data_IF_901692647133
#
_entry.id   IF_901692647133
#
_cell.length_a   1.000
_cell.length_b   1.000
_cell.length_c   1.000
_cell.angle_alpha   90.00
_cell.angle_beta   90.00
_cell.angle_gamma   90.00
#
_symmetry.space_group_name_H-M   'P 1'
#
loop_
_entity.id
_entity.type
_entity.pdbx_description
1 polymer ?
#
# COMPACT_ATOMS: atom_id res chain seq x y z
N UNK A 1 -26.81 11.28 25.64
CA UNK A 1 -25.73 12.26 24.88
C UNK A 1 -24.31 10.97 24.56
N UNK A 2 -24.81 11.43 23.14
CA UNK A 2 -23.66 10.22 22.26
C UNK A 2 -22.74 11.64 21.84
N UNK A 3 -21.40 11.53 22.68
CA UNK A 3 -20.49 12.55 21.73
C UNK A 3 -20.25 11.64 20.80
N UNK A 4 -19.95 12.19 19.76
CA UNK A 4 -19.82 12.08 17.91
C UNK A 4 -18.56 11.75 18.21
N UNK A 5 -17.79 11.28 18.76
CA UNK A 5 -16.21 11.09 18.15
C UNK A 5 -16.04 11.16 16.93
N UNK A 6 -15.69 12.15 16.52
CA UNK A 6 -14.86 12.22 14.83
C UNK A 6 -13.86 11.41 15.25
N UNK A 7 -13.82 10.50 14.08
CA UNK A 7 -12.56 9.85 14.75
C UNK A 7 -11.03 10.42 13.50
N UNK A 8 -10.13 10.44 13.94
CA UNK A 8 -9.15 11.01 13.31
C UNK A 8 -9.17 11.18 12.01
N UNK A 9 -8.72 12.00 10.66
CA UNK A 9 -8.58 11.86 9.38
C UNK A 9 -7.93 10.47 8.91
N UNK A 10 -6.97 10.43 9.97
CA UNK A 10 -5.53 9.55 9.69
C UNK A 10 -6.25 7.91 10.03
N UNK A 11 -7.54 7.88 10.91
CA UNK A 11 -8.05 6.57 11.14
C UNK A 11 -8.71 5.98 9.58
N UNK A 12 -9.28 7.14 8.85
CA UNK A 12 -9.79 6.24 7.63
C UNK A 12 -8.83 6.11 6.65
N UNK A 13 -8.00 6.99 6.37
CA UNK A 13 -6.80 6.34 5.68
C UNK A 13 -6.19 5.22 5.73
N UNK A 14 -5.83 5.00 7.53
CA UNK A 14 -5.21 3.28 7.65
C UNK A 14 -6.33 2.31 7.25
N UNK A 15 -7.68 2.41 8.02
CA UNK A 15 -8.78 1.24 7.29
C UNK A 15 -8.77 1.28 5.75
N UNK A 16 -9.37 2.30 5.04
CA UNK A 16 -8.97 2.20 3.58
C UNK A 16 -7.70 1.16 2.92
N UNK A 17 -6.74 1.53 3.50
CA UNK A 17 -5.17 0.75 2.87
C UNK A 17 -5.25 -0.79 3.53
N UNK A 18 -6.48 -1.02 4.63
CA UNK A 18 -6.19 -2.47 5.06
C UNK A 18 -7.30 -2.96 4.42
N UNK A 19 -8.17 -2.37 3.90
CA UNK A 19 -9.11 -3.38 3.26
C UNK A 19 -8.86 -3.33 1.40
N UNK A 20 -8.20 -2.41 1.24
CA UNK A 20 -7.42 -2.50 -0.21
C UNK A 20 -6.65 -3.70 -0.13
N UNK A 21 -5.80 -3.89 1.03
CA UNK A 21 -4.80 -4.80 1.02
C UNK A 21 -5.27 -6.10 0.94
N UNK A 22 -6.75 -6.26 2.16
CA UNK A 22 -7.10 -7.39 1.94
C UNK A 22 -7.59 -7.97 0.65
N UNK A 23 -8.23 -6.79 0.10
CA UNK A 23 -9.09 -7.45 -1.43
C UNK A 23 -7.91 -7.90 -1.95
N UNK A 24 -6.44 -8.06 -2.39
CA UNK A 24 -5.84 -8.29 -3.07
C UNK A 24 -5.69 -9.41 -3.41
N UNK A 25 -6.20 -10.68 -2.62
CA UNK A 25 -6.35 -12.09 -3.09
C UNK A 25 -7.13 -12.77 -3.44
N UNK A 26 -8.52 -11.60 -3.79
CA UNK A 26 -9.66 -11.90 -4.53
C UNK A 26 -9.76 -11.23 -5.52
N UNK A 27 -8.39 -10.51 -6.33
CA UNK A 27 -8.33 -10.03 -7.75
C UNK A 27 -7.64 -11.26 -8.59
N UNK A 28 -8.36 -11.63 -9.22
CA UNK A 28 -8.39 -13.09 -10.14
C UNK A 28 -6.83 -12.82 -11.31
N UNK A 29 -6.83 -11.29 -12.00
CA UNK A 29 -5.89 -10.60 -12.93
C UNK A 29 -4.71 -10.46 -11.97
N UNK A 30 -4.13 -10.89 -12.40
CA UNK A 30 -2.61 -10.60 -11.71
C UNK A 30 -1.84 -9.09 -12.11
N UNK A 31 -1.96 -9.29 -13.49
CA UNK A 31 -1.96 -7.20 -13.54
C UNK A 31 -2.79 -6.36 -12.93
N UNK A 32 -4.08 -6.57 -12.92
CA UNK A 32 -4.75 -5.73 -11.87
C UNK A 32 -4.54 -6.05 -10.78
N UNK A 33 -3.75 -6.93 -10.04
CA UNK A 33 -3.44 -7.11 -8.53
C UNK A 33 -2.45 -6.28 -8.24
N UNK A 34 -1.40 -6.33 -9.65
CA UNK A 34 -0.43 -5.83 -9.02
C UNK A 34 -0.66 -3.85 -9.45
N UNK A 35 -1.12 -3.47 -10.23
CA UNK A 35 -1.76 -2.37 -10.12
C UNK A 35 -2.40 -2.00 -9.51
N UNK A 36 -3.17 -2.49 -8.64
CA UNK A 36 -4.06 -2.01 -7.48
C UNK A 36 -3.09 -2.31 -6.03
N UNK A 37 -1.82 -3.32 -5.99
CA UNK A 37 -0.99 -3.17 -4.99
C UNK A 37 -0.66 -1.70 -5.12
N UNK A 38 0.03 -1.33 -6.52
CA UNK A 38 0.94 -0.08 -6.65
C UNK A 38 0.62 1.54 -5.96
N UNK A 39 -1.05 1.08 -6.45
CA UNK A 39 -2.19 1.97 -6.01
C UNK A 39 -2.18 2.40 -4.43
N UNK A 40 -1.92 1.35 -3.65
CA UNK A 40 -2.18 1.52 -2.28
C UNK A 40 -1.29 1.79 -1.85
N UNK A 41 0.36 1.60 -2.78
CA UNK A 41 1.45 1.91 -1.63
C UNK A 41 1.95 3.33 -2.29
N UNK A 42 0.87 4.29 -3.42
CA UNK A 42 0.99 5.30 -3.79
C UNK A 42 0.58 6.46 -2.60
N UNK A 43 -0.62 5.73 -1.83
CA UNK A 43 -1.59 6.79 -1.04
C UNK A 43 -0.66 6.55 0.06
N UNK A 44 0.27 5.45 0.31
CA UNK A 44 0.96 5.24 1.44
C UNK A 44 2.09 6.50 1.25
N UNK A 45 2.56 6.59 0.14
CA UNK A 45 3.91 7.70 -0.42
C UNK A 45 3.17 9.36 -0.42
N UNK A 46 1.92 9.06 -0.78
CA UNK A 46 1.46 10.53 -0.67
C UNK A 46 0.95 10.61 0.76
N UNK A 47 0.51 9.95 1.52
CA UNK A 47 0.56 10.26 3.51
C UNK A 47 2.08 10.58 3.92
N UNK A 48 3.23 9.75 3.16
CA UNK A 48 4.22 9.97 3.79
C UNK A 48 5.30 10.46 3.22
N UNK A 49 5.11 12.00 2.51
CA UNK A 49 5.83 12.75 1.85
C UNK A 49 7.50 12.39 2.13
N UNK A 50 7.96 12.25 3.13
CA UNK A 50 9.46 12.23 3.52
C UNK A 50 10.12 10.51 3.85
N UNK A 51 9.68 10.17 3.54
CA UNK A 51 9.30 8.25 2.68
C UNK A 51 10.09 8.59 1.53
N UNK A 52 9.50 9.44 0.99
CA UNK A 52 9.72 9.67 -0.82
C UNK A 52 11.19 10.21 -1.20
N UNK A 53 11.77 9.56 -1.96
CA UNK A 53 12.84 10.21 -2.26
C UNK A 53 12.84 11.50 -3.51
N UNK A 54 13.78 12.01 -3.80
CA UNK A 54 13.93 12.75 -5.35
C UNK A 54 13.52 12.43 -6.72
N UNK A 55 13.29 10.85 -6.76
CA UNK A 55 12.74 10.76 -7.98
C UNK A 55 11.06 9.88 -7.59
N UNK A 56 10.44 10.01 -6.67
CA UNK A 56 9.58 9.59 -6.63
C UNK A 56 8.96 8.04 -5.47
N UNK A 57 10.40 7.56 -5.66
CA UNK A 57 10.57 6.27 -4.86
C UNK A 57 10.38 5.85 -3.68
N UNK A 58 10.20 5.13 -3.07
CA UNK A 58 10.13 4.86 -1.70
C UNK A 58 10.37 3.14 -1.09
N UNK A 59 11.14 2.77 -0.87
CA UNK A 59 11.94 1.83 -0.11
C UNK A 59 10.43 1.69 1.05
N UNK A 60 10.82 2.34 1.89
CA UNK A 60 9.94 2.17 3.17
C UNK A 60 8.18 2.12 3.35
N UNK A 61 7.88 2.66 1.90
CA UNK A 61 6.27 3.02 1.91
C UNK A 61 6.23 0.87 1.27
N UNK A 62 6.87 0.29 0.62
CA UNK A 62 6.94 -0.80 0.06
C UNK A 62 6.97 -1.93 1.73
N UNK A 63 8.28 -0.96 2.32
CA UNK A 63 7.89 -2.40 3.50
C UNK A 63 6.68 -2.20 5.03
N UNK A 64 6.11 -0.61 4.44
CA UNK A 64 5.23 -0.58 5.18
C UNK A 64 3.73 -1.35 4.60
N UNK A 65 4.15 -1.50 3.29
CA UNK A 65 2.96 -2.01 2.58
C UNK A 65 2.80 -3.38 2.82
N UNK A 66 4.39 -3.97 3.07
CA UNK A 66 4.17 -5.54 3.12
C UNK A 66 4.08 -6.00 4.85
N UNK A 67 3.95 -5.14 5.22
CA UNK A 67 3.66 -5.04 6.80
C UNK A 67 2.54 -5.15 7.31
N UNK A 68 1.59 -4.28 6.30
CA UNK A 68 0.19 -4.27 6.73
C UNK A 68 -0.26 -5.52 6.33
N UNK A 69 0.20 -6.46 5.63
CA UNK A 69 -0.54 -7.40 5.17
C UNK A 69 -0.60 -9.01 6.12
N UNK A 70 -1.22 -9.19 6.32
CA UNK A 70 -1.51 -10.83 7.52
C UNK A 70 -0.73 -11.90 6.53
N UNK A 71 -0.49 -11.44 5.23
CA UNK A 71 -0.64 -13.32 4.27
C UNK A 71 1.02 -12.79 3.73
N UNK A 72 1.57 -13.97 2.85
CA UNK A 72 2.38 -13.47 1.89
C UNK A 72 2.07 -12.90 0.75
N UNK A 73 2.54 -11.64 0.46
CA UNK A 73 2.33 -11.19 -0.97
C UNK A 73 3.07 -11.50 -1.83
N UNK A 74 4.26 -11.98 -1.28
CA UNK A 74 5.18 -12.54 -3.15
C UNK A 74 4.59 -14.41 -3.28
N UNK A 75 3.47 -15.28 -2.85
CA UNK A 75 2.78 -16.18 -2.94
C UNK A 75 1.66 -15.32 -4.16
N UNK A 76 1.43 -14.55 -3.90
CA UNK A 76 0.15 -13.84 -4.66
C UNK A 76 0.79 -12.69 -5.71
N UNK A 77 1.79 -12.80 -6.24
CA UNK A 77 2.65 -12.18 -7.08
C UNK A 77 2.90 -10.73 -7.01
N UNK A 78 2.95 -10.42 -5.97
CA UNK A 78 3.34 -8.80 -5.64
C UNK A 78 4.65 -8.95 -4.57
N UNK A 79 5.81 -8.49 -5.19
CA UNK A 79 6.85 -8.12 -5.43
C UNK A 79 7.40 -6.83 -4.98
N UNK A 80 8.24 -6.44 -4.05
CA UNK A 80 8.99 -4.84 -3.99
C UNK A 80 10.05 -4.85 -4.98
N UNK A 81 9.45 -3.74 -5.92
CA UNK A 81 10.70 -3.61 -6.78
C UNK A 81 11.86 -3.31 -6.36
N UNK A 82 12.16 -2.93 -5.07
CA UNK A 82 13.68 -2.76 -4.40
C UNK A 82 14.24 -4.45 -3.99
N UNK A 83 13.29 -4.96 -4.04
CA UNK A 83 13.51 -6.89 -3.72
C UNK A 83 13.69 -7.24 -4.89
N UNK A 84 12.99 -7.16 -6.23
CA UNK A 84 13.12 -7.40 -7.59
C UNK A 84 14.11 -6.78 -8.68
N UNK A 85 14.76 -5.41 -7.81
CA UNK A 85 15.57 -4.47 -8.88
C UNK A 85 14.97 -3.93 -9.98
N UNK A 86 13.53 -4.19 -10.03
CA UNK A 86 12.56 -3.27 -10.88
C UNK A 86 12.13 -1.57 -10.44
N UNK A 87 12.01 -0.80 -11.18
CA UNK A 87 11.39 0.72 -10.88
C UNK A 87 10.54 0.68 -9.89
N UNK A 88 10.64 1.66 -9.08
CA UNK A 88 9.33 1.87 -8.65
C UNK A 88 8.52 3.00 -9.07
N UNK A 89 7.59 2.50 -9.65
CA UNK A 89 6.61 3.44 -10.73
C UNK A 89 5.24 3.53 -9.82
N UNK A 90 5.43 2.99 -8.52
CA UNK A 90 3.84 3.39 -7.67
C UNK A 90 3.35 4.90 -7.40
N UNK A 91 2.52 5.56 -7.94
CA UNK A 91 2.15 6.87 -7.94
C UNK A 91 0.76 6.78 -7.15
#
# INVERSE_FOLDING_TARGET
MFIDQKKPKDFDCGYNLDLMIAALPRIKDDQERIKYAKRAVGLIKQSHPTWVDENGKSEAAWEYFFELAEYDMNEIGIKSPFASGEDDDAQ
#
